data_IF_547961316918
#
_entry.id   IF_547961316918
#
_cell.length_a   1.000
_cell.length_b   1.000
_cell.length_c   1.000
_cell.angle_alpha   90.00
_cell.angle_beta   90.00
_cell.angle_gamma   90.00
#
_symmetry.space_group_name_H-M   'P 1'
#
loop_
_entity.id
_entity.type
_entity.pdbx_description
1 polymer ?
#
# COMPACT_ATOMS: atom_id res chain seq x y z
N UNK A 1 7.52 28.03 13.63
CA UNK A 1 6.44 26.87 13.68
C UNK A 1 6.37 26.79 11.70
N UNK A 2 7.52 25.99 11.72
CA UNK A 2 7.73 24.99 9.86
C UNK A 2 6.67 24.10 10.09
N UNK A 3 6.10 23.79 8.43
CA UNK A 3 4.98 23.50 7.77
C UNK A 3 5.43 21.92 7.86
N UNK A 4 5.36 20.63 8.82
CA UNK A 4 5.51 19.50 8.88
C UNK A 4 4.99 18.63 7.67
N UNK A 5 3.98 18.97 7.17
CA UNK A 5 2.74 18.12 6.36
C UNK A 5 2.69 18.94 5.19
N UNK A 6 2.63 17.45 4.59
CA UNK A 6 2.60 17.29 3.12
C UNK A 6 1.17 17.47 2.48
N UNK A 7 0.61 17.78 1.24
CA UNK A 7 -0.40 17.61 0.51
C UNK A 7 -0.28 15.73 0.50
N UNK A 8 -1.94 15.45 0.90
CA UNK A 8 -1.96 13.97 1.08
C UNK A 8 -2.64 13.57 -0.31
N UNK A 9 -2.48 12.65 -0.70
CA UNK A 9 -3.18 11.64 -1.51
C UNK A 9 -4.49 12.02 -1.29
N UNK A 10 -5.46 11.97 -2.34
CA UNK A 10 -7.03 10.97 -1.89
C UNK A 10 -6.79 9.73 -3.01
N UNK A 11 -6.41 8.45 -2.27
CA UNK A 11 -6.37 7.28 -2.78
C UNK A 11 -7.51 6.83 -2.66
N UNK A 12 -7.94 5.46 -3.07
CA UNK A 12 -8.26 3.94 -2.91
C UNK A 12 -8.42 3.88 -1.80
N UNK A 13 -8.08 3.92 -1.19
CA UNK A 13 -7.93 4.08 0.23
C UNK A 13 -6.93 4.87 1.15
N UNK A 14 -8.24 5.84 2.28
CA UNK A 14 -7.29 6.55 3.14
C UNK A 14 -7.60 6.44 4.72
N UNK A 15 -5.88 6.03 4.54
CA UNK A 15 -5.34 5.13 6.20
C UNK A 15 -5.73 6.38 7.10
N UNK A 16 -6.21 5.58 8.29
CA UNK A 16 -6.54 6.55 9.33
C UNK A 16 -6.13 6.58 10.37
N UNK A 17 -5.93 7.29 11.13
CA UNK A 17 -5.55 7.64 12.53
C UNK A 17 -5.48 5.92 13.46
N UNK A 18 -7.09 5.62 13.76
CA UNK A 18 -6.73 4.52 14.04
C UNK A 18 -6.17 2.92 13.55
N UNK A 19 -6.06 3.10 12.24
CA UNK A 19 -5.49 1.98 11.36
C UNK A 19 -4.06 1.82 11.86
N UNK A 20 -3.78 2.70 12.11
CA UNK A 20 -2.27 2.86 12.62
C UNK A 20 -1.81 2.38 14.16
N UNK A 21 -3.09 2.87 15.27
CA UNK A 21 -2.90 2.55 16.71
C UNK A 21 -3.51 1.38 16.65
N UNK A 22 -4.39 0.86 15.87
CA UNK A 22 -4.67 -0.73 16.16
C UNK A 22 -3.99 -1.67 15.83
N UNK A 23 -2.85 -1.27 14.65
CA UNK A 23 -2.11 -1.94 14.03
C UNK A 23 -2.59 -2.76 13.13
N UNK A 24 -3.95 -2.33 12.00
CA UNK A 24 -4.37 -2.54 11.79
C UNK A 24 -3.83 -3.39 10.31
N UNK A 25 -3.71 -4.86 10.21
CA UNK A 25 -3.35 -5.87 8.54
C UNK A 25 -4.27 -5.62 7.94
N UNK A 26 -4.00 -5.37 6.79
CA UNK A 26 -4.65 -5.35 5.34
C UNK A 26 -4.24 -6.43 4.30
N UNK A 27 -5.07 -7.21 4.00
CA UNK A 27 -4.81 -8.59 3.02
C UNK A 27 -3.90 -8.01 1.71
N UNK A 28 -3.97 -6.49 1.23
CA UNK A 28 -3.33 -5.83 0.23
C UNK A 28 -2.07 -4.98 0.59
N UNK A 29 -1.50 -5.65 1.93
CA UNK A 29 -0.62 -4.57 2.47
C UNK A 29 0.99 -4.86 1.38
N UNK A 30 1.51 -3.91 1.48
CA UNK A 30 2.63 -4.00 0.20
C UNK A 30 4.00 -3.17 1.28
N UNK A 31 3.46 -2.45 2.23
CA UNK A 31 4.55 -2.06 2.64
C UNK A 31 4.06 -2.18 4.48
N UNK A 32 5.07 -2.06 5.15
CA UNK A 32 4.83 -1.46 6.98
C UNK A 32 6.23 -0.73 7.42
N UNK A 33 5.76 0.11 8.59
CA UNK A 33 6.46 0.28 9.42
C UNK A 33 6.87 -0.35 10.80
N UNK A 34 6.74 -0.03 11.99
CA UNK A 34 7.46 -0.93 12.57
C UNK A 34 6.19 -1.73 13.34
N UNK A 35 4.63 -1.04 13.36
CA UNK A 35 3.54 -1.52 14.36
C UNK A 35 2.35 -0.86 12.85
N UNK A 36 2.22 -1.01 11.92
CA UNK A 36 1.45 -0.59 10.99
C UNK A 36 1.62 -0.70 9.58
N UNK A 37 0.90 -1.16 9.08
CA UNK A 37 0.59 -2.18 7.42
C UNK A 37 -0.16 -1.18 5.77
N UNK A 38 0.52 -0.62 5.49
CA UNK A 38 0.06 0.36 4.22
C UNK A 38 -0.42 -0.63 2.87
N UNK A 39 -1.60 -0.55 2.87
CA UNK A 39 -2.47 -1.43 1.78
C UNK A 39 -2.00 -0.60 0.69
N UNK A 40 -1.91 -1.41 -0.74
CA UNK A 40 -1.16 -1.17 -2.05
C UNK A 40 -2.33 -0.08 -2.09
N UNK A 41 -4.07 -0.07 -1.91
CA UNK A 41 -4.63 1.04 -2.40
C UNK A 41 -4.59 2.20 -1.66
N UNK A 42 -3.59 2.45 -0.69
CA UNK A 42 -3.42 3.94 0.10
C UNK A 42 -2.28 4.15 -1.20
N UNK A 43 -1.64 4.08 -1.84
CA UNK A 43 -1.08 4.07 -2.92
C UNK A 43 -1.07 4.50 -4.36
N UNK A 44 -2.59 4.77 -4.61
CA UNK A 44 -2.87 4.70 -6.18
C UNK A 44 -4.23 5.87 -5.83
N UNK A 45 -4.06 6.83 -6.74
CA UNK A 45 -5.15 7.69 -6.57
C UNK A 45 -6.36 7.67 -7.18
N UNK A 46 -7.42 8.17 -6.36
CA UNK A 46 -8.75 7.40 -6.66
C UNK A 46 -9.51 8.05 -8.55
N UNK A 47 -8.43 8.99 -8.54
CA UNK A 47 -9.02 9.81 -10.02
C UNK A 47 -8.57 9.68 -11.27
N UNK A 48 -6.69 9.32 -10.92
CA UNK A 48 -5.91 9.07 -11.60
C UNK A 48 -5.73 7.88 -12.09
N UNK A 49 -5.35 7.30 -13.36
CA UNK A 49 -5.21 5.87 -13.74
C UNK A 49 -3.76 6.18 -13.95
N UNK A 50 -2.78 5.27 -14.05
CA UNK A 50 -1.16 4.71 -14.33
C UNK A 50 -0.55 5.57 -13.42
N UNK A 51 -1.14 6.14 -12.17
CA UNK A 51 -0.11 6.80 -11.17
C UNK A 51 -0.09 5.75 -10.36
N UNK A 52 0.87 6.01 -9.75
CA UNK A 52 1.43 5.50 -8.24
C UNK A 52 2.47 6.92 -7.45
N UNK A 53 2.06 6.31 -5.97
CA UNK A 53 2.26 7.40 -5.37
C UNK A 53 3.11 6.78 -4.04
N UNK A 54 4.53 7.03 -3.28
CA UNK A 54 4.79 6.79 -2.27
C UNK A 54 5.49 7.58 -1.14
N UNK A 55 5.43 7.26 -0.17
CA UNK A 55 6.35 7.87 0.92
C UNK A 55 5.63 8.88 1.19
N UNK A 56 5.95 10.26 1.63
CA UNK A 56 5.61 10.83 3.15
C UNK A 56 3.92 11.81 2.39
N UNK A 57 3.61 11.18 1.03
CA UNK A 57 2.56 12.22 0.61
C UNK A 57 1.21 10.96 -0.05
N UNK A 58 1.72 9.62 0.27
CA UNK A 58 0.63 8.37 0.62
C UNK A 58 -0.82 9.08 1.15
N UNK A 59 -1.61 8.17 0.84
CA UNK A 59 -3.36 8.40 1.33
C UNK A 59 -3.53 7.98 2.17
N UNK A 60 -3.66 9.50 3.61
CA UNK A 60 -3.89 9.04 4.69
C UNK A 60 -4.38 10.50 5.30
N UNK A 61 -5.21 10.14 7.05
CA UNK A 61 -5.62 11.31 7.52
C UNK A 61 -4.39 12.11 7.63
N UNK A 62 -4.51 13.77 8.00
CA UNK A 62 -3.40 13.89 8.40
C UNK A 62 -2.35 13.68 10.16
N UNK A 63 -3.07 12.82 11.62
CA UNK A 63 -2.94 12.56 12.25
C UNK A 63 -2.54 11.17 11.59
N UNK A 64 -2.85 10.16 10.91
CA UNK A 64 -2.37 9.21 10.42
C UNK A 64 -0.71 9.22 9.87
N UNK A 65 -0.69 10.26 9.34
CA UNK A 65 0.14 10.56 8.71
C UNK A 65 1.55 11.15 9.23
N UNK A 66 1.09 12.45 10.41
CA UNK A 66 1.73 12.54 11.38
C UNK A 66 2.48 11.20 12.50
N UNK A 67 2.25 10.24 12.55
CA UNK A 67 2.28 9.16 13.19
C UNK A 67 3.07 7.86 12.46
N UNK A 68 3.24 7.76 11.18
CA UNK A 68 3.57 6.83 10.02
C UNK A 68 4.23 7.38 8.65
N UNK A 69 5.46 7.90 9.12
CA UNK A 69 6.21 8.82 7.78
C UNK A 69 7.20 8.88 8.14
N UNK A 70 7.82 7.91 8.58
CA UNK A 70 9.54 7.33 8.87
C UNK A 70 10.09 6.80 7.57
N UNK A 71 11.02 7.12 7.57
CA UNK A 71 12.30 7.07 6.73
C UNK A 71 12.05 5.31 5.82
N UNK A 72 12.35 4.31 6.26
CA UNK A 72 11.99 3.01 6.09
C UNK A 72 10.71 2.78 5.88
N UNK A 73 9.21 2.62 5.91
CA UNK A 73 8.15 2.60 5.38
C UNK A 73 8.02 2.99 4.04
N UNK A 74 8.79 4.46 3.97
CA UNK A 74 8.60 5.19 2.13
C UNK A 74 9.39 4.91 1.51
N UNK A 75 11.13 3.88 2.11
CA UNK A 75 11.53 3.08 1.38
C UNK A 75 10.66 1.83 0.69
N UNK A 76 9.96 1.18 1.66
CA UNK A 76 9.39 -0.16 1.33
C UNK A 76 7.96 0.57 0.44
N UNK A 77 7.59 1.41 0.54
CA UNK A 77 6.59 1.62 -0.40
C UNK A 77 7.29 2.52 -1.70
N UNK A 78 8.17 2.98 -1.61
CA UNK A 78 8.73 2.81 -3.13
C UNK A 78 8.88 1.93 -4.02
N UNK A 79 9.58 0.72 -2.84
CA UNK A 79 9.98 -0.52 -3.05
C UNK A 79 8.85 -0.82 -4.09
N UNK A 80 7.61 -1.21 -3.38
CA UNK A 80 6.36 -1.88 -3.44
C UNK A 80 6.01 -1.13 -4.67
N UNK A 81 5.60 -0.03 -5.19
CA UNK A 81 5.18 1.00 -6.30
C UNK A 81 6.11 0.51 -7.45
N UNK A 82 7.53 0.40 -7.25
CA UNK A 82 8.60 0.47 -8.64
C UNK A 82 8.16 -1.53 -8.71
N UNK A 83 7.77 -2.46 -7.86
CA UNK A 83 7.45 -3.89 -8.27
C UNK A 83 6.14 -4.12 -9.49
N UNK A 84 5.46 -3.08 -8.51
CA UNK A 84 3.87 -2.74 -9.05
C UNK A 84 4.00 -2.27 -10.40
N UNK A 85 5.05 -1.15 -10.94
CA UNK A 85 5.01 -0.48 -11.94
C UNK A 85 5.93 -1.25 -13.33
N UNK A 86 6.46 -2.26 -12.95
CA UNK A 86 7.14 -3.09 -13.64
C UNK A 86 6.27 -4.46 -14.08
N UNK A 87 5.32 -4.49 -13.07
CA UNK A 87 4.53 -5.55 -13.48
C UNK A 87 3.41 -5.29 -14.31
N UNK A 88 2.94 -4.00 -13.92
CA UNK A 88 1.91 -3.61 -14.79
C UNK A 88 2.38 -3.55 -16.26
N UNK A 89 3.56 -3.04 -16.34
CA UNK A 89 4.17 -2.87 -18.24
C UNK A 89 4.45 -4.58 -18.32
N UNK A 90 4.65 -5.39 -17.59
CA UNK A 90 5.12 -6.12 -18.38
C UNK A 90 4.05 -7.25 -18.48
N UNK A 91 2.73 -6.76 -18.00
CA UNK A 91 1.11 -7.81 -18.44
C UNK A 91 0.31 -6.77 -19.31
N UNK A 92 0.68 -5.77 -19.19
CA UNK A 92 -0.10 -4.87 -19.88
C UNK A 92 -1.18 -4.46 -19.62
N UNK A 93 -1.43 -4.76 -18.24
CA UNK A 93 -2.28 -3.93 -17.13
C UNK A 93 -2.37 -2.80 -16.79
N UNK A 94 -3.75 -1.90 -15.69
CA UNK A 94 -2.99 -0.86 -15.33
C UNK A 94 -3.11 -1.01 -13.94
N UNK A 95 -1.87 -0.08 -13.67
CA UNK A 95 -1.30 -0.53 -12.01
C UNK A 95 -1.92 -0.51 -11.06
N UNK A 96 -3.35 -0.34 -10.90
CA UNK A 96 -4.64 -0.71 -9.94
C UNK A 96 -4.74 -1.83 -10.56
N UNK A 97 -4.65 -2.90 -11.41
CA UNK A 97 -4.94 -3.63 -11.62
C UNK A 97 -3.97 -4.89 -11.00
N UNK A 98 -2.70 -4.44 -11.07
CA UNK A 98 -1.92 -5.08 -10.31
C UNK A 98 -2.06 -6.08 -9.38
N UNK A 99 -1.79 -7.28 -8.97
CA UNK A 99 -2.47 -8.20 -7.78
C UNK A 99 -1.06 -7.43 -6.79
N UNK A 100 -1.62 -7.38 -5.35
CA UNK A 100 -1.23 -7.11 -3.94
C UNK A 100 -0.29 -8.40 -4.14
N UNK A 101 -0.54 -9.52 -4.42
CA UNK A 101 0.02 -10.78 -3.87
C UNK A 101 1.34 -10.94 -5.34
N UNK A 102 1.83 -10.18 -6.22
CA UNK A 102 2.36 -10.03 -6.82
C UNK A 102 3.39 -9.21 -6.35
N UNK A 103 2.94 -8.59 -6.23
CA UNK A 103 3.92 -7.12 -5.54
C UNK A 103 4.54 -7.85 -4.29
N UNK A 104 3.48 -8.18 -3.53
CA UNK A 104 4.57 -8.68 -1.98
C UNK A 104 5.46 -9.99 -2.52
N UNK A 105 4.98 -11.15 -3.90
CA UNK A 105 6.18 -11.43 -4.25
C UNK A 105 7.49 -11.08 -4.47
N UNK A 106 7.07 -9.84 -5.88
CA UNK A 106 8.27 -9.64 -6.61
C UNK A 106 9.11 -8.65 -5.40
N UNK A 107 8.85 -8.27 -4.14
CA UNK A 107 9.35 -7.25 -3.23
C UNK A 107 9.98 -8.60 -2.77
N UNK A 108 9.63 -9.62 -2.19
CA UNK A 108 10.42 -10.39 -1.42
C UNK A 108 11.48 -11.37 -2.22
N UNK A 109 11.12 -11.38 -3.60
CA UNK A 109 12.49 -11.82 -4.63
C UNK A 109 13.64 -10.67 -4.61
N UNK A 110 13.42 -9.68 -4.17
CA UNK A 110 14.55 -8.48 -3.67
C UNK A 110 14.87 -8.16 -2.63
N UNK A 111 14.70 -9.28 -1.74
CA UNK A 111 15.23 -9.63 -0.01
C UNK A 111 14.03 -8.47 0.70
N UNK A 112 12.97 -7.82 0.10
CA UNK A 112 12.70 -6.70 0.85
C UNK A 112 11.66 -7.64 1.88
N UNK A 113 10.81 -6.79 3.20
CA UNK A 113 9.55 -7.28 3.61
C UNK A 113 8.13 -6.20 2.93
N UNK A 114 7.53 -7.20 2.78
CA UNK A 114 6.22 -6.56 1.83
C UNK A 114 5.22 -6.53 2.74
N UNK A 115 5.17 -7.07 4.40
CA UNK A 115 4.49 -6.47 5.36
C UNK A 115 2.96 -7.45 5.76
N UNK A 116 2.74 -8.48 4.44
CA UNK A 116 1.77 -9.25 4.40
C UNK A 116 1.93 -10.51 5.44
N UNK A 117 3.19 -10.37 5.77
CA UNK A 117 3.16 -11.61 7.49
C UNK A 117 2.61 -10.72 8.43
N UNK A 118 1.35 -10.70 8.99
CA UNK A 118 1.38 -9.52 10.32
C UNK A 118 2.13 -10.33 11.26
N UNK A 119 2.27 -9.12 12.38
CA UNK A 119 2.88 -9.32 13.35
C UNK A 119 2.31 -9.91 14.42
N UNK A 120 2.29 -10.28 15.80
CA UNK A 120 1.65 -11.16 16.55
C UNK A 120 0.92 -10.57 17.24
N UNK A 121 0.87 -9.11 17.25
CA UNK A 121 0.24 -7.68 18.11
C UNK A 121 -0.69 -7.48 16.83
N UNK A 122 -0.79 -7.61 15.28
CA UNK A 122 -1.08 -7.16 14.58
C UNK A 122 -3.28 -7.33 14.86
N UNK A 123 -4.01 -6.13 14.38
CA UNK A 123 -5.19 -6.75 14.09
C UNK A 123 -5.75 -6.82 12.92
N UNK A 124 -5.80 -8.15 12.56
CA UNK A 124 -6.57 -8.92 11.46
C UNK A 124 -7.64 -8.88 11.48
N UNK A 125 -8.41 -7.72 10.38
CA UNK A 125 -9.86 -8.13 10.24
C UNK A 125 -10.25 -9.65 9.22
N UNK A 126 -11.05 -10.56 9.70
CA UNK A 126 -11.74 -11.65 9.26
C UNK A 126 -11.96 -12.02 7.68
N UNK A 127 -12.42 -10.60 7.05
CA UNK A 127 -13.15 -10.13 6.06
C UNK A 127 -12.61 -10.68 4.67
N UNK A 128 -11.54 -10.88 4.74
CA UNK A 128 -10.88 -10.73 3.18
C UNK A 128 -10.36 -11.91 2.43
N UNK A 129 -11.06 -13.29 2.81
CA UNK A 129 -11.06 -14.57 2.13
C UNK A 129 -12.07 -14.70 0.57
N UNK A 130 -12.37 -13.55 0.12
CA UNK A 130 -13.76 -13.55 -0.66
C UNK A 130 -12.79 -13.43 -2.05
N UNK A 131 -11.99 -13.76 -2.94
CA UNK A 131 -12.51 -13.75 -4.51
C UNK A 131 -11.96 -12.72 -5.01
N UNK A 132 -11.01 -12.90 -5.58
CA UNK A 132 -10.69 -12.04 -7.04
C UNK A 132 -10.85 -13.17 -8.53
N UNK A 133 -12.29 -13.44 -8.73
CA UNK A 133 -12.41 -14.03 -9.80
C UNK A 133 -11.70 -12.81 -11.39
N UNK A 134 -10.98 -13.74 -11.58
CA UNK A 134 -10.52 -12.73 -12.85
C UNK A 134 -11.27 -12.58 -14.23
N UNK A 135 -11.61 -11.26 -14.07
CA UNK A 135 -12.98 -10.99 -15.15
C UNK A 135 -11.93 -10.82 -16.18
N UNK A 136 -11.49 -11.52 -17.14
CA UNK A 136 -10.58 -11.46 -18.27
C UNK A 136 -11.63 -10.61 -19.35
N UNK A 137 -11.49 -9.65 -19.84
CA UNK A 137 -12.00 -8.80 -20.75
C UNK A 137 -11.72 -9.10 -22.28
N UNK A 138 -12.05 -9.46 -23.01
CA UNK A 138 -11.42 -9.53 -24.04
C UNK A 138 -12.05 -8.01 -24.67
N UNK A 139 -10.83 -8.08 -25.18
CA UNK A 139 -10.95 -6.71 -26.09
C UNK A 139 -9.86 -6.62 -27.10
#
# INVERSE_FOLDING_TARGET
MGVRQTRLLEGEYVMTKDDVTSRRHFADTVARGRDYYYPYRSLLPKEVDQLLVAGRHYSATPEAQKMSREIPPCMAMGQAVGVAAALAVENGTLVRDVSALDIQQGMRRHGADPGDIPSSNATVDNEAVVGHEHRHASR
#
